data_IF_385075350627
#
_entry.id   IF_385075350627
#
_cell.length_a   1.000
_cell.length_b   1.000
_cell.length_c   1.000
_cell.angle_alpha   90.00
_cell.angle_beta   90.00
_cell.angle_gamma   90.00
#
_symmetry.space_group_name_H-M   'P 1'
#
loop_
_entity.id
_entity.type
_entity.pdbx_description
1 polymer ?
#
# COMPACT_ATOMS: atom_id res chain seq x y z
N UNK A 1 -5.72 -13.89 -5.24
CA UNK A 1 -7.35 -13.16 -5.33
C UNK A 1 -6.40 -11.33 -4.39
N UNK A 2 -7.42 -10.77 -4.32
CA UNK A 2 -7.06 -9.49 -3.76
C UNK A 2 -8.08 -9.34 -2.81
N UNK A 3 -8.27 -8.91 -1.58
CA UNK A 3 -8.41 -8.52 -0.38
C UNK A 3 -7.93 -7.10 0.00
N UNK A 4 -9.34 -6.31 0.62
CA UNK A 4 -8.65 -5.04 1.40
C UNK A 4 -9.03 -5.36 3.06
N UNK A 5 -8.77 -4.75 3.80
CA UNK A 5 -8.94 -4.16 5.40
C UNK A 5 -8.29 -2.97 5.55
N UNK A 6 -8.91 -1.68 6.33
CA UNK A 6 -9.52 -0.97 7.29
C UNK A 6 -8.88 -1.27 8.55
N UNK A 7 -7.61 -0.78 9.15
CA UNK A 7 -7.35 -1.12 10.50
C UNK A 7 -8.02 -0.27 11.39
N UNK A 8 -7.79 -0.08 12.47
CA UNK A 8 -8.29 0.94 13.94
C UNK A 8 -7.53 2.12 13.72
N UNK A 9 -6.33 1.80 13.25
CA UNK A 9 -4.96 3.56 13.01
C UNK A 9 -5.57 3.70 11.68
N UNK A 10 -7.01 3.78 10.59
CA UNK A 10 -7.18 4.14 9.26
C UNK A 10 -6.65 3.73 8.14
N UNK A 11 -5.58 2.44 8.83
CA UNK A 11 -4.50 2.27 7.61
C UNK A 11 -5.50 1.54 6.34
N UNK A 12 -5.52 1.76 5.26
CA UNK A 12 -6.04 0.93 4.28
C UNK A 12 -4.99 -0.40 4.47
N UNK A 13 -5.37 -1.63 3.81
CA UNK A 13 -4.27 -2.44 3.90
C UNK A 13 -5.08 -3.56 2.37
N UNK A 14 -4.22 -3.79 1.05
CA UNK A 14 -4.62 -4.55 0.10
C UNK A 14 -3.72 -5.35 0.37
N UNK A 15 -3.79 -6.46 0.02
CA UNK A 15 -3.05 -7.66 -0.45
C UNK A 15 -3.85 -8.73 -1.62
N UNK A 16 -3.10 -8.71 -2.67
CA UNK A 16 -2.87 -9.36 -3.84
C UNK A 16 -1.99 -10.44 -3.63
N UNK A 17 -2.32 -11.53 -3.88
CA UNK A 17 -2.15 -13.18 -3.60
C UNK A 17 -2.32 -14.23 -4.55
N UNK A 18 -1.17 -15.14 -5.01
CA UNK A 18 -1.07 -15.87 -6.05
C UNK A 18 -0.46 -16.84 -5.40
N UNK A 19 -0.25 -18.07 -6.39
CA UNK A 19 0.68 -19.73 -6.10
C UNK A 19 2.27 -18.87 -5.68
N UNK A 20 2.65 -18.05 -6.72
CA UNK A 20 4.06 -17.19 -6.60
C UNK A 20 3.90 -15.69 -6.10
N UNK A 21 3.22 -15.10 -6.38
CA UNK A 21 3.23 -13.63 -6.22
C UNK A 21 2.51 -13.51 -4.42
N UNK A 22 3.46 -12.51 -3.77
CA UNK A 22 2.38 -12.16 -2.53
C UNK A 22 2.50 -10.37 -2.88
N UNK A 23 1.75 -9.57 -2.67
CA UNK A 23 2.07 -8.21 -2.68
C UNK A 23 1.26 -7.59 -1.72
N UNK A 24 1.50 -6.68 -0.91
CA UNK A 24 1.15 -6.02 0.13
C UNK A 24 1.34 -4.64 -0.09
N UNK A 25 -0.12 -4.18 0.08
CA UNK A 25 0.07 -2.38 0.21
C UNK A 25 -0.51 -2.14 1.25
N UNK A 26 -0.10 -0.34 1.44
CA UNK A 26 -0.60 -0.16 2.89
C UNK A 26 -0.09 1.51 2.50
N UNK A 27 -1.48 2.29 2.97
CA UNK A 27 -2.33 3.19 2.57
C UNK A 27 -2.38 4.40 3.38
N UNK A 28 -2.04 5.48 3.97
CA UNK A 28 -2.69 6.24 5.06
C UNK A 28 -2.15 7.66 4.99
N UNK A 29 -3.34 8.04 5.65
CA UNK A 29 -3.30 9.86 5.70
C UNK A 29 -1.88 10.61 7.04
N UNK A 30 -1.16 10.69 6.47
CA UNK A 30 -0.45 11.40 7.70
C UNK A 30 -1.10 12.83 7.97
N UNK A 31 -1.40 13.64 6.73
CA UNK A 31 -2.43 14.69 7.01
C UNK A 31 -3.42 14.70 5.70
N UNK A 32 -5.08 15.40 6.28
CA UNK A 32 -5.35 15.47 5.26
C UNK A 32 -5.16 15.63 3.37
N UNK A 33 -4.03 16.85 3.51
CA UNK A 33 -3.34 16.92 1.94
C UNK A 33 -1.98 15.74 1.76
N UNK A 34 -1.81 14.69 2.74
CA UNK A 34 -0.39 14.20 2.36
C UNK A 34 -0.70 12.66 2.81
N UNK A 35 -0.94 11.62 1.60
CA UNK A 35 -0.79 10.52 1.88
C UNK A 35 0.51 9.43 1.14
N UNK A 36 0.33 8.67 2.31
CA UNK A 36 1.80 7.84 2.11
C UNK A 36 1.50 6.22 1.62
N UNK A 37 1.95 5.21 0.96
CA UNK A 37 2.08 4.29 0.54
C UNK A 37 3.06 3.51 0.53
N UNK A 38 3.25 2.35 1.32
CA UNK A 38 3.88 1.39 0.99
C UNK A 38 3.55 0.05 0.25
N UNK A 39 4.82 -0.53 -0.17
CA UNK A 39 4.28 -1.95 -1.02
C UNK A 39 5.80 -2.89 -0.72
N UNK A 40 4.80 -3.87 -0.76
CA UNK A 40 6.05 -5.05 -0.77
C UNK A 40 5.55 -6.06 -1.76
N UNK A 41 6.31 -6.30 -2.15
CA UNK A 41 6.01 -7.23 -3.17
C UNK A 41 6.98 -8.73 -3.62
N UNK A 42 6.51 -9.80 -2.89
CA UNK A 42 7.17 -11.09 -2.92
C UNK A 42 6.46 -11.89 -4.15
N UNK A 43 7.76 -12.64 -4.43
CA UNK A 43 7.97 -13.53 -5.73
C UNK A 43 8.30 -15.04 -5.65
N UNK A 44 8.09 -16.27 -5.38
CA UNK A 44 8.33 -17.33 -5.15
C UNK A 44 9.09 -17.30 -3.74
N UNK A 45 8.41 -16.70 -2.92
CA UNK A 45 8.67 -16.40 -1.38
C UNK A 45 9.70 -15.62 -0.78
N UNK A 46 10.54 -14.86 -2.21
CA UNK A 46 11.42 -13.86 -1.88
C UNK A 46 10.76 -12.71 -2.13
N UNK A 47 11.38 -11.34 -1.37
CA UNK A 47 10.95 -10.03 -2.01
C UNK A 47 11.76 -9.53 -2.55
N UNK A 48 11.20 -9.16 -3.75
CA UNK A 48 11.87 -8.61 -4.96
C UNK A 48 12.04 -7.14 -5.45
N UNK A 49 10.71 -6.56 -4.83
CA UNK A 49 10.68 -4.83 -4.43
C UNK A 49 9.71 -4.80 -3.12
N UNK A 50 10.97 -3.45 -2.32
CA UNK A 50 9.78 -2.54 -1.44
C UNK A 50 10.14 -0.67 -1.93
N UNK A 51 8.92 -0.43 -1.86
CA UNK A 51 8.28 0.62 -2.16
C UNK A 51 8.00 1.86 -1.32
N UNK A 52 8.26 3.03 -1.04
CA UNK A 52 7.32 4.17 -0.72
C UNK A 52 7.24 5.47 -1.79
N UNK A 53 5.83 5.19 -1.83
CA UNK A 53 5.65 6.55 -2.12
C UNK A 53 4.49 7.75 -1.35
N UNK A 54 5.32 9.06 -1.55
CA UNK A 54 4.61 10.46 -0.86
C UNK A 54 3.81 10.88 -2.03
N UNK A 55 2.78 11.35 -1.29
CA UNK A 55 1.74 12.15 -2.28
C UNK A 55 0.82 13.17 -1.98
N UNK A 56 1.10 14.74 -2.44
CA UNK A 56 0.56 15.32 -1.68
C UNK A 56 -0.62 16.04 -2.51
N UNK A 57 -1.57 16.47 -2.21
CA UNK A 57 -3.16 16.85 -2.99
C UNK A 57 -2.51 18.06 -3.00
N UNK A 58 -2.54 18.36 -4.32
CA UNK A 58 -2.87 20.03 -4.99
C UNK A 58 -4.07 20.54 -5.12
N UNK A 59 -3.21 21.57 -4.93
CA UNK A 59 -5.17 22.78 -5.00
C UNK A 59 -5.44 23.22 -6.09
N UNK A 60 -6.65 23.44 -6.53
CA UNK A 60 -7.07 24.25 -7.47
C UNK A 60 -6.94 25.53 -7.82
N UNK A 61 -5.91 26.09 -8.97
CA UNK A 61 -6.19 27.49 -8.88
C UNK A 61 -6.99 28.21 -9.27
#
# INVERSE_FOLDING_TARGET
KCRYSIGQDDVLTMITEGKTLYAEERFWFASPNFRLRTNVLQQGGQLTMASLATEIRLGVT
#
